data_IF_748457040452
#
_entry.id   IF_748457040452
#
_cell.length_a   1.000
_cell.length_b   1.000
_cell.length_c   1.000
_cell.angle_alpha   90.00
_cell.angle_beta   90.00
_cell.angle_gamma   90.00
#
_symmetry.space_group_name_H-M   'P 1'
#
loop_
_entity.id
_entity.type
_entity.pdbx_description
1 polymer ?
#
# COMPACT_ATOMS: atom_id res chain seq x y z
N UNK A 1 -13.90 21.75 44.16
CA UNK A 1 -13.64 20.55 43.63
C UNK A 1 -13.06 20.71 41.88
N UNK A 2 -11.80 20.30 41.64
CA UNK A 2 -11.46 20.78 40.49
C UNK A 2 -11.46 19.50 39.54
N UNK A 3 -12.40 19.07 38.67
CA UNK A 3 -12.42 17.69 37.93
C UNK A 3 -11.05 17.65 37.02
N UNK A 4 -10.62 16.35 37.53
CA UNK A 4 -9.89 16.04 36.89
C UNK A 4 -10.22 15.51 35.13
N UNK A 5 -9.46 16.21 34.31
CA UNK A 5 -9.45 15.71 33.09
C UNK A 5 -8.65 14.61 32.58
N UNK A 6 -8.92 13.57 32.51
CA UNK A 6 -8.62 12.42 31.96
C UNK A 6 -7.66 13.03 30.59
N UNK A 7 -6.42 12.24 31.24
CA UNK A 7 -4.73 12.54 30.11
C UNK A 7 -5.27 10.63 29.40
N UNK A 8 -6.11 10.36 28.74
CA UNK A 8 -5.58 9.04 28.14
C UNK A 8 -5.03 9.65 26.87
N UNK A 9 -3.51 8.83 26.69
CA UNK A 9 -2.21 9.24 25.80
C UNK A 9 -2.65 7.72 25.23
N UNK A 10 -3.15 7.66 24.26
CA UNK A 10 -3.50 6.60 23.35
C UNK A 10 -2.35 6.58 22.44
N UNK A 11 -1.44 5.68 22.79
CA UNK A 11 -0.34 5.47 22.11
C UNK A 11 0.00 4.61 21.06
N UNK A 12 -0.88 3.60 20.50
CA UNK A 12 -1.08 2.92 19.34
C UNK A 12 -2.87 3.15 18.57
N UNK A 13 -2.54 3.14 17.33
CA UNK A 13 -4.19 3.15 17.07
C UNK A 13 -3.85 2.37 15.22
N UNK A 14 -4.59 1.25 15.31
CA UNK A 14 -4.72 0.53 14.32
C UNK A 14 -6.32 0.93 13.45
N UNK A 15 -5.63 0.71 11.77
CA UNK A 15 -6.83 1.55 11.43
C UNK A 15 -6.84 -0.01 10.17
N UNK A 16 -7.80 -0.73 9.70
CA UNK A 16 -8.39 -1.34 9.20
C UNK A 16 -9.40 -0.85 7.89
N UNK A 17 -8.14 -0.66 6.81
CA UNK A 17 -9.39 -0.06 5.36
C UNK A 17 -9.66 -1.05 4.61
N UNK A 18 -11.10 -1.39 4.35
CA UNK A 18 -11.57 -2.48 3.52
C UNK A 18 -11.88 -0.99 2.00
N UNK A 19 -11.07 -1.24 1.03
CA UNK A 19 -11.73 -0.62 0.16
C UNK A 19 -12.29 -1.83 -1.16
N UNK A 20 -13.54 -1.72 -1.23
CA UNK A 20 -14.59 -2.42 -2.51
C UNK A 20 -14.38 -1.16 -3.53
N UNK A 21 -13.44 -1.86 -4.53
CA UNK A 21 -13.35 -0.80 -5.96
C UNK A 21 -13.79 -1.88 -6.83
N UNK A 22 -14.53 -1.32 -7.59
CA UNK A 22 -15.60 -2.13 -8.43
C UNK A 22 -14.66 -2.06 -9.95
N UNK A 23 -14.11 -2.35 -10.66
CA UNK A 23 -13.74 -2.34 -12.23
C UNK A 23 -14.33 -3.01 -12.81
N UNK A 24 -14.61 -2.19 -14.09
CA UNK A 24 -15.71 -2.46 -15.13
C UNK A 24 -14.32 -3.37 -15.99
N UNK A 25 -14.77 -4.87 -16.44
CA UNK A 25 -14.26 -5.44 -17.50
C UNK A 25 -15.41 -6.06 -18.59
N UNK A 26 -15.30 -5.67 -19.78
CA UNK A 26 -15.85 -5.77 -20.84
C UNK A 26 -17.50 -6.07 -20.34
N UNK A 27 -18.09 -5.47 -19.42
CA UNK A 27 -19.32 -5.03 -18.92
C UNK A 27 -19.47 -5.76 -18.03
N UNK A 28 -18.95 -6.31 -17.26
CA UNK A 28 -19.15 -6.78 -16.24
C UNK A 28 -18.21 -6.11 -14.94
N UNK A 29 -18.87 -5.77 -13.41
CA UNK A 29 -17.81 -5.11 -12.49
C UNK A 29 -17.56 -6.29 -11.71
N UNK A 30 -15.66 -6.36 -11.60
CA UNK A 30 -15.54 -7.35 -10.71
C UNK A 30 -15.46 -6.65 -9.21
N UNK A 31 -15.60 -7.52 -7.78
CA UNK A 31 -15.10 -7.10 -6.67
C UNK A 31 -13.46 -7.33 -6.62
N UNK A 32 -12.86 -6.17 -6.64
CA UNK A 32 -11.38 -6.56 -5.77
C UNK A 32 -11.36 -5.98 -4.22
N UNK A 33 -11.01 -6.53 -4.26
CA UNK A 33 -10.98 -6.97 -2.38
C UNK A 33 -9.66 -6.36 -2.00
N UNK A 34 -9.27 -4.82 -1.65
CA UNK A 34 -7.79 -4.89 -0.97
C UNK A 34 -8.27 -4.51 0.29
N UNK A 35 -7.66 -5.11 1.25
CA UNK A 35 -7.34 -4.91 3.03
C UNK A 35 -5.93 -4.24 3.37
N UNK A 36 -6.43 -3.27 3.92
CA UNK A 36 -5.01 -2.15 3.73
C UNK A 36 -5.14 -2.21 5.74
N UNK A 37 -3.83 -2.92 6.01
CA UNK A 37 -3.74 -2.48 7.63
C UNK A 37 -2.78 -2.04 8.01
N UNK A 38 -3.01 -0.71 8.54
CA UNK A 38 -2.03 0.38 8.97
C UNK A 38 -1.95 0.24 10.78
N UNK A 39 -0.76 -0.09 10.93
CA UNK A 39 -0.38 -0.17 12.58
C UNK A 39 0.67 1.15 12.86
N UNK A 40 -0.25 2.21 13.09
CA UNK A 40 0.59 3.21 13.86
C UNK A 40 1.57 3.40 15.00
N UNK A 41 2.41 3.48 15.37
CA UNK A 41 2.94 3.40 16.57
C UNK A 41 3.75 4.95 16.90
N UNK A 42 3.27 5.42 17.84
CA UNK A 42 3.21 6.85 18.22
C UNK A 42 3.82 6.92 19.83
N UNK A 43 5.22 6.63 19.71
CA UNK A 43 5.86 6.88 21.24
C UNK A 43 6.13 8.54 21.63
N UNK A 44 7.59 8.80 22.81
CA UNK A 44 7.24 9.98 22.99
C UNK A 44 7.22 11.01 21.67
N UNK A 45 6.46 12.59 21.37
CA UNK A 45 6.47 13.55 20.71
C UNK A 45 7.33 13.58 19.30
N UNK A 46 8.09 13.13 19.54
CA UNK A 46 9.56 13.21 18.47
C UNK A 46 9.66 11.95 17.83
N UNK A 47 8.90 10.94 17.85
CA UNK A 47 8.80 9.55 17.02
C UNK A 47 7.58 9.49 16.88
N UNK A 48 7.94 9.05 15.12
CA UNK A 48 6.55 8.15 14.64
C UNK A 48 6.86 6.82 14.03
N UNK A 49 6.18 5.49 13.74
CA UNK A 49 6.28 4.71 13.57
C UNK A 49 5.32 4.01 12.43
N UNK A 50 5.26 4.16 11.63
CA UNK A 50 3.92 3.27 10.83
C UNK A 50 4.47 1.32 9.73
N UNK A 51 3.61 1.22 10.21
CA UNK A 51 3.60 -0.40 9.44
C UNK A 51 2.36 -0.38 8.53
N UNK A 52 2.60 -0.49 7.26
CA UNK A 52 1.40 -0.57 6.02
C UNK A 52 1.89 -1.99 5.17
N UNK A 53 0.37 -2.63 5.85
CA UNK A 53 0.01 -4.11 4.72
C UNK A 53 -0.79 -4.27 4.43
N UNK A 54 -0.85 -4.75 2.87
CA UNK A 54 -1.38 -4.18 1.91
C UNK A 54 -1.99 -5.95 1.27
N UNK A 55 -2.54 -6.54 0.84
CA UNK A 55 -3.24 -8.05 0.48
C UNK A 55 -4.22 -7.70 -0.46
N UNK A 56 -3.72 -7.88 -1.73
CA UNK A 56 -5.10 -7.84 -3.14
C UNK A 56 -5.18 -9.65 -3.22
N UNK A 57 -6.41 -9.54 -3.48
CA UNK A 57 -6.53 -10.95 -4.02
C UNK A 57 -6.77 -10.90 -6.10
N UNK A 58 -6.54 -12.14 -6.18
CA UNK A 58 -6.68 -12.31 -7.95
C UNK A 58 -7.78 -11.80 -8.35
N UNK A 59 -7.33 -10.91 -9.65
CA UNK A 59 -8.03 -10.15 -10.58
C UNK A 59 -8.12 -10.71 -11.76
N UNK A 60 -8.83 -10.99 -12.52
CA UNK A 60 -9.43 -10.85 -13.66
C UNK A 60 -9.35 -9.90 -14.39
N UNK A 61 -8.57 -9.79 -15.78
CA UNK A 61 -8.63 -8.87 -16.69
C UNK A 61 -9.79 -8.86 -17.95
N UNK A 62 -10.90 -9.77 -17.82
CA UNK A 62 -11.86 -9.83 -18.09
C UNK A 62 -13.07 -10.59 -17.28
N UNK A 63 -14.23 -10.84 -17.88
CA UNK A 63 -15.40 -11.71 -17.42
C UNK A 63 -15.16 -13.39 -17.77
N UNK A 64 -14.45 -13.64 -18.22
CA UNK A 64 -14.45 -15.15 -18.58
C UNK A 64 -13.67 -15.83 -17.15
N UNK A 65 -13.51 -15.25 -16.48
CA UNK A 65 -12.60 -16.04 -15.17
C UNK A 65 -11.60 -16.72 -15.44
N UNK A 66 -10.80 -16.32 -16.83
CA UNK A 66 -9.72 -17.06 -17.09
C UNK A 66 -8.69 -16.77 -16.32
N UNK A 67 -7.75 -17.74 -15.58
CA UNK A 67 -6.46 -17.73 -14.81
C UNK A 67 -5.41 -17.55 -15.10
N UNK A 68 -5.59 -17.46 -17.13
CA UNK A 68 -4.30 -17.11 -17.82
C UNK A 68 -4.46 -15.71 -17.98
N UNK A 69 -5.84 -15.38 -17.95
CA UNK A 69 -6.33 -13.46 -17.97
C UNK A 69 -6.40 -12.69 -16.97
N UNK A 70 -5.70 -13.23 -16.21
CA UNK A 70 -6.18 -12.43 -14.26
C UNK A 70 -4.09 -11.82 -13.94
N UNK A 71 -4.38 -10.93 -13.03
CA UNK A 71 -3.35 -10.88 -12.22
C UNK A 71 -3.38 -11.72 -11.09
N UNK A 72 -1.94 -11.88 -10.29
CA UNK A 72 -2.22 -12.67 -9.29
C UNK A 72 -2.18 -12.12 -8.12
N UNK A 73 -2.57 -12.78 -7.18
CA UNK A 73 -2.51 -12.32 -5.68
C UNK A 73 -1.27 -11.75 -5.43
N UNK A 74 -1.67 -10.69 -4.34
CA UNK A 74 -0.07 -10.50 -4.00
C UNK A 74 -0.30 -9.48 -2.60
N UNK A 75 0.74 -9.61 -1.57
CA UNK A 75 1.22 -9.46 -0.62
C UNK A 75 2.14 -8.54 -0.27
N UNK A 76 2.25 -7.10 -0.14
CA UNK A 76 3.22 -5.90 -0.24
C UNK A 76 3.22 -5.82 1.85
N UNK A 77 4.13 -5.25 1.88
CA UNK A 77 4.40 -4.71 3.90
C UNK A 77 5.89 -3.64 3.50
N UNK A 78 5.16 -2.48 4.20
CA UNK A 78 6.34 -1.01 3.71
C UNK A 78 6.05 -0.71 5.56
N UNK A 79 7.59 -0.40 5.82
CA UNK A 79 7.94 0.61 6.95
C UNK A 79 8.08 1.79 6.81
N UNK A 80 7.71 2.52 8.11
CA UNK A 80 7.56 3.88 7.85
C UNK A 80 8.16 4.29 9.14
N UNK A 81 9.29 4.86 9.33
CA UNK A 81 10.04 5.42 10.59
C UNK A 81 10.09 7.14 10.68
N UNK A 82 10.03 8.15 11.22
CA UNK A 82 10.87 8.98 11.37
C UNK A 82 11.31 9.43 12.85
N UNK A 83 12.10 10.52 13.00
CA UNK A 83 12.20 10.90 14.40
C UNK A 83 12.74 12.49 14.30
N UNK A 84 12.15 13.26 14.90
CA UNK A 84 12.21 15.21 15.15
C UNK A 84 13.09 15.15 16.24
N UNK A 85 13.57 16.12 16.18
CA UNK A 85 14.96 16.70 16.95
C UNK A 85 14.64 18.54 16.96
N UNK A 86 14.48 19.04 18.24
CA UNK A 86 14.11 19.84 18.51
C UNK A 86 15.54 20.73 18.78
N UNK A 87 15.87 21.96 18.77
CA UNK A 87 16.78 22.91 18.85
C UNK A 87 16.68 24.06 19.44
N UNK A 88 17.83 25.12 19.81
CA UNK A 88 17.56 26.47 20.23
C UNK A 88 17.57 27.49 18.78
N UNK A 89 18.46 26.90 18.17
CA UNK A 89 19.27 27.30 16.84
C UNK A 89 18.60 27.01 15.53
N UNK A 90 17.81 25.42 15.33
CA UNK A 90 16.75 25.20 14.46
C UNK A 90 15.72 24.82 15.08
N UNK A 91 14.58 25.17 14.68
CA UNK A 91 13.29 24.76 15.31
C UNK A 91 12.96 23.25 15.62
N UNK A 92 13.14 22.90 14.34
CA UNK A 92 13.07 21.47 14.30
C UNK A 92 13.53 20.57 12.72
N UNK A 93 13.77 19.13 13.63
CA UNK A 93 14.31 18.91 12.27
C UNK A 93 13.87 17.22 12.01
N UNK A 94 13.26 16.85 11.17
CA UNK A 94 13.28 15.45 10.76
C UNK A 94 13.61 14.53 10.04
N UNK A 95 13.78 13.48 10.50
CA UNK A 95 14.51 12.42 9.88
C UNK A 95 13.58 11.54 9.60
N UNK A 96 13.81 11.19 8.52
CA UNK A 96 12.72 10.18 7.94
C UNK A 96 13.40 9.20 6.93
N UNK A 97 12.75 8.11 7.21
CA UNK A 97 13.36 6.73 6.70
C UNK A 97 12.07 5.88 6.34
N UNK A 98 12.06 5.08 5.08
CA UNK A 98 11.04 4.20 4.56
C UNK A 98 11.78 3.41 3.92
N UNK A 99 11.07 2.43 4.29
CA UNK A 99 11.22 0.86 3.53
C UNK A 99 9.99 0.68 2.85
N UNK A 100 10.24 0.05 0.86
CA UNK A 100 9.11 -0.15 0.47
C UNK A 100 9.01 -1.72 -0.13
N UNK A 101 8.20 -2.47 0.23
CA UNK A 101 7.90 -4.22 -0.58
C UNK A 101 9.20 -4.75 0.28
N UNK A 102 8.94 -4.87 1.98
CA UNK A 102 10.13 -5.44 3.01
C UNK A 102 10.11 -6.86 2.60
N UNK A 103 9.22 -7.48 1.69
CA UNK A 103 9.48 -8.77 1.93
C UNK A 103 10.18 -9.20 0.01
N UNK A 104 10.29 -8.19 -0.85
CA UNK A 104 10.55 -7.87 -2.35
C UNK A 104 9.83 -8.86 -2.76
N UNK A 105 8.61 -8.95 -2.89
CA UNK A 105 7.88 -9.41 -3.54
C UNK A 105 7.22 -9.10 -4.93
N UNK A 106 7.74 -9.69 -6.28
CA UNK A 106 7.19 -9.24 -7.34
C UNK A 106 6.00 -9.54 -7.98
N UNK A 107 5.44 -8.42 -7.88
CA UNK A 107 3.87 -8.31 -8.04
C UNK A 107 3.43 -7.07 -9.39
N UNK A 108 2.46 -7.52 -9.77
CA UNK A 108 1.88 -6.70 -11.23
C UNK A 108 0.55 -6.23 -10.64
N UNK A 109 -0.27 -4.90 -9.84
CA UNK A 109 -1.20 -4.37 -9.35
C UNK A 109 -2.03 -4.13 -10.50
N UNK A 110 -1.69 -4.18 -11.96
CA UNK A 110 -2.52 -3.77 -12.76
C UNK A 110 -1.91 -4.33 -14.06
N UNK A 111 -2.33 -4.03 -14.81
CA UNK A 111 -2.25 -5.34 -16.69
C UNK A 111 -3.73 -5.28 -17.37
N UNK A 112 -3.46 -5.39 -18.77
CA UNK A 112 -4.43 -5.28 -19.66
C UNK A 112 -4.45 -7.19 -20.66
N UNK A 113 -5.44 -7.13 -21.05
CA UNK A 113 -5.65 -8.38 -21.86
C UNK A 113 -6.64 -7.58 -23.32
N UNK A 114 -5.83 -8.07 -24.84
CA UNK A 114 -6.33 -7.82 -26.13
C UNK A 114 -6.73 -9.07 -26.66
N UNK A 115 -7.66 -9.30 -26.89
CA UNK A 115 -7.64 -10.37 -27.99
C UNK A 115 -7.65 -10.32 -29.30
N UNK A 116 -7.12 -10.86 -30.18
CA UNK A 116 -6.73 -11.13 -31.58
C UNK A 116 -7.37 -12.46 -32.15
N UNK A 117 -7.33 -12.13 -33.76
CA UNK A 117 -7.70 -13.70 -34.21
C UNK A 117 -6.30 -13.85 -34.94
N UNK A 118 -5.54 -15.29 -34.74
CA UNK A 118 -4.73 -15.49 -35.67
C UNK A 118 -4.99 -17.23 -35.76
N UNK A 119 -4.79 -17.37 -37.14
CA UNK A 119 -4.72 -18.74 -38.03
C UNK A 119 -6.61 -19.60 -37.67
N UNK A 120 -7.27 -18.27 -37.40
CA UNK A 120 -8.89 -18.98 -37.22
C UNK A 120 -8.89 -18.86 -35.81
N UNK A 121 -8.07 -18.74 -34.76
CA UNK A 121 -7.85 -19.03 -33.31
C UNK A 121 -7.90 -17.67 -32.31
N UNK A 122 -9.21 -17.47 -31.55
CA UNK A 122 -8.80 -16.44 -30.79
C UNK A 122 -7.71 -16.50 -29.94
N UNK A 123 -6.39 -16.04 -30.03
CA UNK A 123 -5.58 -15.68 -29.21
C UNK A 123 -5.55 -14.44 -28.06
N UNK A 124 -5.04 -14.35 -26.93
CA UNK A 124 -5.31 -13.44 -25.81
C UNK A 124 -4.09 -13.23 -25.51
N UNK A 125 -3.85 -11.85 -25.98
CA UNK A 125 -2.53 -11.41 -24.99
C UNK A 125 -2.82 -10.48 -23.62
N UNK A 126 -2.01 -10.96 -23.13
CA UNK A 126 -1.46 -10.11 -21.59
C UNK A 126 -0.55 -9.52 -21.13
N UNK A 127 -0.42 -8.18 -20.65
CA UNK A 127 0.01 -7.12 -20.79
C UNK A 127 0.07 -6.99 -19.46
N UNK A 128 1.70 -6.64 -18.58
CA UNK A 128 1.41 -6.72 -17.39
C UNK A 128 2.58 -5.66 -17.02
N UNK A 129 1.76 -4.70 -15.91
CA UNK A 129 3.12 -3.74 -15.53
C UNK A 129 3.50 -3.82 -13.90
N UNK A 130 4.94 -4.17 -14.26
CA UNK A 130 5.56 -5.02 -12.49
C UNK A 130 6.03 -3.75 -11.51
N UNK A 131 5.78 -3.96 -10.46
CA UNK A 131 6.25 -2.87 -9.63
C UNK A 131 7.74 -3.36 -9.41
N UNK A 132 8.09 -2.47 -8.80
CA UNK A 132 9.63 -2.11 -8.09
C UNK A 132 9.83 -3.34 -7.06
N UNK A 133 11.19 -4.29 -6.62
CA UNK A 133 10.76 -5.15 -5.36
C UNK A 133 11.03 -4.12 -4.71
N UNK A 134 11.95 -4.62 -3.32
CA UNK A 134 12.26 -3.71 -2.06
C UNK A 134 13.16 -2.94 -2.43
N UNK A 135 12.25 -1.38 -1.96
CA UNK A 135 13.53 -0.20 -1.73
C UNK A 135 13.07 0.39 -1.05
N UNK A 136 14.30 1.86 -1.10
CA UNK A 136 14.06 2.49 0.77
C UNK A 136 14.37 3.99 0.33
N UNK A 137 14.31 5.18 0.94
CA UNK A 137 13.78 6.42 1.13
C UNK A 137 14.42 6.68 2.00
N UNK A 138 15.58 7.83 1.93
CA UNK A 138 15.87 8.38 3.18
C UNK A 138 15.41 9.91 3.17
N UNK A 139 15.37 10.59 4.22
CA UNK A 139 14.96 12.16 3.81
C UNK A 139 15.05 13.13 4.77
N UNK A 140 15.08 14.01 4.98
CA UNK A 140 15.66 15.24 6.24
C UNK A 140 14.54 16.22 5.95
N UNK A 141 13.63 16.73 7.02
CA UNK A 141 12.72 17.94 7.07
C UNK A 141 12.93 18.70 8.03
N UNK A 142 13.78 20.48 7.28
CA UNK A 142 14.11 21.13 8.33
C UNK A 142 12.77 22.73 8.50
N UNK A 143 13.03 22.57 9.77
CA UNK A 143 11.97 24.13 10.15
C UNK A 143 12.94 25.40 10.95
N UNK A 144 12.64 26.06 9.89
CA UNK A 144 13.72 27.58 10.80
C UNK A 144 12.59 28.13 11.67
#
# INVERSE_FOLDING_TARGET
MKGLQSNSRETASERVRSDEHYRAHGGRIERIRDVDFHALWNPPARQHQALLAKYVSRQYLDNTNSKERSLSDYYVQDLRASYTIKSKVIKETTLIFQLNNIFNEKYEPNGATYPYIYSGTIQNEVYLYPMAGMNFMAGVNVKF
#
